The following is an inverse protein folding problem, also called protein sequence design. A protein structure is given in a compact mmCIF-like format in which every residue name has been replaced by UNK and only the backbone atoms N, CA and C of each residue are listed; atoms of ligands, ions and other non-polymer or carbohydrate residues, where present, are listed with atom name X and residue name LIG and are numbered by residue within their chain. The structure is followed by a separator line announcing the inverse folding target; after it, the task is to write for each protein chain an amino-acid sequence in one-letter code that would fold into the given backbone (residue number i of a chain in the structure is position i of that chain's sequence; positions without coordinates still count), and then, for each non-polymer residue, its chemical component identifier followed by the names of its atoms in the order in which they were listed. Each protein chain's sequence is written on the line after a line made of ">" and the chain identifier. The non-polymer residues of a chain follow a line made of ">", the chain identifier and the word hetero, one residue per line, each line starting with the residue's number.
data_IF_927996333680
#
_entry.id   IF_927996333680
#
_cell.length_a   1.000
_cell.length_b   1.000
_cell.length_c   1.000
_cell.angle_alpha   90.00
_cell.angle_beta   90.00
_cell.angle_gamma   90.00
#
_symmetry.space_group_name_H-M   'P 1'
#
loop_
_entity.id
_entity.type
_entity.pdbx_description
1 polymer ?
#
# COMPACT_ATOMS: atom_id res chain seq x y z
N UNK A 1 24.12 6.24 8.19
CA UNK A 1 22.66 5.69 8.19
C UNK A 1 22.22 6.55 6.86
N UNK A 2 20.84 5.36 6.28
CA UNK A 2 20.20 5.41 4.91
C UNK A 2 19.05 6.19 5.55
N UNK A 3 18.68 6.99 4.71
CA UNK A 3 16.94 7.95 4.76
C UNK A 3 16.37 7.11 4.35
N UNK A 4 15.16 7.10 5.26
CA UNK A 4 13.86 6.06 4.53
C UNK A 4 13.29 7.03 3.73
N UNK A 5 12.64 6.58 2.67
CA UNK A 5 11.82 6.83 1.67
C UNK A 5 10.33 6.95 2.12
N UNK A 6 10.00 7.90 1.70
CA UNK A 6 7.91 7.73 1.87
C UNK A 6 7.56 8.21 1.00
N UNK A 7 6.70 6.67 1.05
CA UNK A 7 5.36 6.66 -0.29
C UNK A 7 4.22 7.34 0.33
N UNK A 8 3.68 8.44 0.06
CA UNK A 8 2.30 8.86 -0.09
C UNK A 8 1.17 7.97 -0.55
N UNK A 9 0.19 7.68 -0.09
CA UNK A 9 -0.67 6.64 -0.17
C UNK A 9 -2.15 7.03 -0.23
N UNK A 10 -2.25 8.81 -0.23
CA UNK A 10 -3.37 9.29 0.04
C UNK A 10 -3.90 10.08 1.68
N UNK A 11 -4.23 10.96 1.98
CA UNK A 11 -5.06 11.71 3.53
C UNK A 11 -3.81 11.80 3.90
N UNK A 12 -2.45 12.07 3.81
CA UNK A 12 -1.95 12.60 5.06
C UNK A 12 -1.05 11.08 5.40
N UNK A 13 -1.09 9.91 4.49
CA UNK A 13 -0.67 8.60 5.45
C UNK A 13 0.33 8.56 4.38
N UNK A 14 1.62 7.75 4.98
CA UNK A 14 2.59 7.22 4.19
C UNK A 14 2.74 5.96 4.58
N UNK A 15 4.03 5.46 3.87
CA UNK A 15 4.28 4.32 4.06
C UNK A 15 5.62 3.98 3.71
N UNK A 16 6.63 3.47 4.39
CA UNK A 16 8.10 3.08 4.51
C UNK A 16 8.35 2.72 2.71
N UNK A 17 8.92 3.01 1.98
CA UNK A 17 8.52 2.93 0.55
C UNK A 17 10.15 1.36 0.36
N UNK A 18 10.77 1.52 1.19
CA UNK A 18 11.91 0.35 1.30
C UNK A 18 11.22 -1.26 2.12
N UNK A 19 10.03 -0.63 2.66
CA UNK A 19 9.34 -2.05 3.28
C UNK A 19 7.68 -2.46 2.40
N UNK A 20 7.69 -2.03 1.06
CA UNK A 20 6.45 -2.05 0.11
C UNK A 20 6.81 -3.25 -0.48
N UNK A 21 6.51 -4.35 -0.57
CA UNK A 21 6.51 -5.82 -1.74
C UNK A 21 5.96 -5.73 -2.65
N UNK A 22 4.65 -5.35 -2.50
CA UNK A 22 3.61 -5.48 -3.78
C UNK A 22 2.26 -3.98 -3.77
N UNK A 23 2.14 -3.95 -4.94
CA UNK A 23 0.91 -2.97 -4.74
C UNK A 23 -0.25 -3.67 -6.15
N UNK A 24 -1.32 -3.74 -5.47
CA UNK A 24 -2.55 -4.49 -6.51
C UNK A 24 -3.77 -4.01 -6.19
N UNK A 25 -4.51 -3.98 -7.34
CA UNK A 25 -5.55 -3.91 -7.46
C UNK A 25 -6.62 -4.64 -6.62
N UNK A 26 -7.09 -3.80 -5.67
CA UNK A 26 -8.24 -4.01 -4.47
C UNK A 26 -9.21 -4.83 -5.01
N UNK A 27 -10.02 -5.11 -6.35
CA UNK A 27 -10.68 -6.16 -6.98
C UNK A 27 -10.48 -7.65 -7.07
N UNK A 28 -9.04 -7.76 -7.52
CA UNK A 28 -8.32 -8.96 -7.45
C UNK A 28 -8.87 -10.48 -6.61
N UNK A 29 -9.57 -11.29 -6.96
CA UNK A 29 -9.98 -12.22 -5.88
C UNK A 29 -9.12 -12.51 -4.95
N UNK A 30 -7.66 -13.11 -5.25
CA UNK A 30 -6.62 -13.42 -4.90
C UNK A 30 -6.60 -12.47 -3.53
N UNK A 31 -6.74 -10.69 -3.51
CA UNK A 31 -6.35 -9.71 -2.84
C UNK A 31 -7.33 -9.64 -1.85
N UNK A 32 -8.52 -10.28 -2.51
CA UNK A 32 -10.03 -9.60 -1.18
C UNK A 32 -9.55 -11.06 0.00
N UNK A 33 -8.81 -12.10 -0.60
CA UNK A 33 -8.66 -13.10 0.16
C UNK A 33 -7.20 -12.71 1.34
N UNK A 34 -6.64 -11.69 0.96
CA UNK A 34 -5.35 -11.15 1.49
C UNK A 34 -5.99 -9.75 2.50
N UNK A 35 -6.74 -9.63 2.11
CA UNK A 35 -7.01 -8.33 3.12
C UNK A 35 -8.21 -9.01 3.73
N UNK A 36 -9.02 -10.09 4.18
CA UNK A 36 -9.48 -10.72 4.99
C UNK A 36 -8.97 -11.52 6.28
N UNK A 37 -7.69 -12.02 5.39
CA UNK A 37 -6.48 -12.58 6.17
C UNK A 37 -5.62 -11.70 7.19
N UNK A 38 -5.78 -10.51 6.44
CA UNK A 38 -4.87 -9.36 7.10
C UNK A 38 -5.99 -9.17 8.47
N UNK A 39 -7.03 -9.07 8.12
CA UNK A 39 -8.27 -8.32 9.05
C UNK A 39 -7.90 -9.29 10.36
N UNK A 40 -7.89 -10.80 10.13
CA UNK A 40 -8.13 -11.47 11.23
C UNK A 40 -7.09 -11.52 12.22
N UNK A 41 -5.88 -10.85 11.40
CA UNK A 41 -4.69 -10.98 12.08
C UNK A 41 -4.33 -9.76 12.61
N UNK A 42 -5.38 -8.64 12.76
CA UNK A 42 -4.93 -7.59 12.56
C UNK A 42 -3.96 -6.42 11.95
N UNK A 43 -3.69 -7.27 10.99
CA UNK A 43 -2.52 -6.31 10.23
C UNK A 43 -3.21 -5.28 8.98
N UNK A 44 -4.37 -5.21 9.12
CA UNK A 44 -5.05 -4.50 8.16
C UNK A 44 -4.95 -3.03 8.74
N UNK A 45 -4.63 -2.03 7.55
CA UNK A 45 -4.60 -0.72 7.91
C UNK A 45 -5.45 0.18 6.73
N UNK A 46 -6.53 0.52 7.38
CA UNK A 46 -7.25 1.58 6.06
C UNK A 46 -6.62 2.81 6.32
N UNK A 47 -6.35 3.03 4.90
CA UNK A 47 -6.20 4.55 4.27
C UNK A 47 -6.57 5.42 3.36
N UNK A 48 -7.59 4.57 3.98
CA UNK A 48 -9.03 5.23 2.33
C UNK A 48 -9.54 6.73 2.96
N UNK A 49 -9.53 6.75 3.98
CA UNK A 49 -10.75 7.78 4.40
C UNK A 49 -11.69 7.44 4.81
N UNK A 50 -12.62 6.28 4.59
CA UNK A 50 -14.00 6.32 3.91
C UNK A 50 -14.09 6.17 2.53
N UNK A 51 -13.05 6.50 1.48
CA UNK A 51 -13.30 6.49 0.33
C UNK A 51 -12.99 4.61 0.09
N UNK A 52 -13.50 4.81 -1.30
CA UNK A 52 -13.80 3.68 -1.90
C UNK A 52 -12.03 2.88 -2.27
N UNK A 53 -11.59 1.65 -1.52
CA UNK A 53 -10.41 1.48 -1.82
C UNK A 53 -10.65 0.85 -3.31
N UNK A 54 -9.21 1.34 -3.84
CA UNK A 54 -9.21 1.02 -5.43
C UNK A 54 -7.25 0.39 -5.38
N UNK A 55 -6.72 -0.15 -4.54
CA UNK A 55 -5.22 -0.47 -4.41
C UNK A 55 -4.68 -0.93 -2.98
N UNK A 56 -4.25 -1.68 -2.96
CA UNK A 56 -3.99 -2.67 -2.02
C UNK A 56 -2.30 -2.60 -1.31
N UNK A 57 -1.63 -2.33 -0.30
CA UNK A 57 -0.20 -2.20 -0.66
C UNK A 57 -0.37 -3.35 0.30
N UNK A 58 0.48 -4.73 0.21
CA UNK A 58 1.45 -5.31 0.79
C UNK A 58 2.93 -4.85 0.82
N UNK A 59 3.38 -5.54 2.70
CA UNK A 59 4.67 -5.03 3.45
C UNK A 59 4.96 -6.19 3.46
N UNK A 60 6.26 -6.07 3.59
CA UNK A 60 7.59 -7.55 4.54
C UNK A 60 6.78 -7.79 5.72
N UNK A 61 6.29 -7.23 6.39
CA UNK A 61 5.44 -7.37 7.60
C UNK A 61 4.32 -7.89 7.55
N UNK A 62 3.56 -8.65 6.57
CA UNK A 62 2.51 -8.99 6.38
C UNK A 62 1.36 -8.21 6.33
N UNK A 63 1.54 -6.80 6.71
CA UNK A 63 0.80 -5.52 6.75
C UNK A 63 0.00 -5.31 5.11
N UNK A 64 -1.34 -5.18 5.80
CA UNK A 64 -1.98 -4.98 4.10
C UNK A 64 -3.00 -3.32 4.57
N UNK A 65 -2.19 -2.55 3.30
CA UNK A 65 -2.73 -1.05 3.63
C UNK A 65 -3.88 -0.88 2.47
N UNK A 66 -5.15 -0.76 2.77
CA UNK A 66 -6.04 0.23 1.93
C UNK A 66 -6.00 1.67 1.63
N UNK A 67 -5.54 1.41 0.29
CA UNK A 67 -5.85 3.27 -0.22
C UNK A 67 -6.73 3.62 -1.44
N UNK A 68 -7.40 4.77 -1.62
CA UNK A 68 -8.18 4.97 -2.11
C UNK A 68 -7.40 5.72 -3.55
N UNK A 69 -5.49 5.15 -3.67
CA UNK A 69 -5.22 6.14 -4.93
C UNK A 69 -5.77 4.38 -5.90
N UNK A 70 -5.36 5.08 -7.12
CA UNK A 70 -5.13 3.76 -8.12
C UNK A 70 -3.70 3.22 -8.02
N UNK A 71 -3.50 1.80 -8.66
CA UNK A 71 -2.48 0.94 -8.51
C UNK A 71 -1.22 1.58 -9.10
N UNK A 72 -1.85 2.33 -10.51
CA UNK A 72 -0.61 2.71 -11.33
C UNK A 72 -0.40 4.29 -10.71
N UNK A 73 -1.12 4.89 -10.17
CA UNK A 73 -0.51 5.95 -9.37
C UNK A 73 0.66 5.58 -8.01
N UNK A 74 0.38 4.60 -7.94
CA UNK A 74 1.03 4.03 -6.66
C UNK A 74 2.25 3.81 -7.04
N UNK A 75 2.41 3.45 -8.33
CA UNK A 75 3.08 2.71 -9.33
C UNK A 75 4.40 3.50 -9.37
N UNK A 76 3.82 4.65 -10.33
CA UNK A 76 4.41 5.47 -10.79
C UNK A 76 5.65 5.99 -9.73
N UNK A 77 4.58 6.63 -8.69
CA UNK A 77 5.36 7.65 -7.29
C UNK A 77 6.42 6.39 -6.87
N UNK A 78 6.58 5.04 -6.65
CA UNK A 78 7.52 3.91 -6.40
C UNK A 78 8.49 4.08 -7.30
N UNK A 79 8.15 3.97 -8.69
CA UNK A 79 9.24 4.71 -9.53
C UNK A 79 10.28 5.52 -9.38
N UNK A 80 9.52 6.53 -9.35
CA UNK A 80 10.26 7.98 -9.16
C UNK A 80 11.31 7.92 -8.25
N UNK A 81 10.48 7.81 -6.87
CA UNK A 81 11.42 7.35 -5.80
C UNK A 81 12.64 6.26 -5.95
N UNK A 82 12.53 5.25 -6.26
CA UNK A 82 13.53 4.34 -6.91
C UNK A 82 14.51 5.41 -7.69
N UNK A 83 14.07 5.97 -8.80
CA UNK A 83 15.23 6.34 -9.69
C UNK A 83 15.89 7.28 -8.78
N UNK A 84 15.37 8.11 -7.96
CA UNK A 84 15.88 8.82 -7.21
C UNK A 84 17.51 8.30 -6.17
N UNK A 85 17.11 7.29 -6.10
CA UNK A 85 17.72 5.83 -5.07
C UNK A 85 19.68 6.65 -5.52
#
# INVERSE_FOLDING_TARGET
>A
MSAVTLLNVGFDNVVIAERVIAVAAAEASPIKRLREAASRHQKLIDATNGRRTRAVIVTDSDHVILSSLQPSTLAQRLQELTARG
#
